data_IF_219322348810
#
_entry.id   IF_219322348810
#
_cell.length_a   1.000
_cell.length_b   1.000
_cell.length_c   1.000
_cell.angle_alpha   90.00
_cell.angle_beta   90.00
_cell.angle_gamma   90.00
#
_symmetry.space_group_name_H-M   'P 1'
#
loop_
_entity.id
_entity.type
_entity.pdbx_description
1 polymer ?
#
# COMPACT_ATOMS: atom_id res chain seq x y z
N UNK A 1 -42.25 22.27 -0.61
CA UNK A 1 -41.31 21.67 0.11
C UNK A 1 -40.36 21.55 -0.84
N UNK A 2 -38.94 22.19 -0.17
CA UNK A 2 -37.85 22.32 -1.58
C UNK A 2 -36.53 21.30 -1.13
N UNK A 3 -37.20 20.27 -1.43
CA UNK A 3 -36.53 18.58 -0.84
C UNK A 3 -35.16 18.49 -1.57
N UNK A 4 -34.10 18.65 -1.58
CA UNK A 4 -32.53 17.67 -1.87
C UNK A 4 -32.68 16.66 -1.78
N UNK A 5 -32.53 15.60 -2.87
CA UNK A 5 -33.02 14.06 -2.23
C UNK A 5 -31.30 13.62 -3.33
N UNK A 6 -30.47 12.94 -2.37
CA UNK A 6 -29.03 12.16 -3.16
C UNK A 6 -29.19 11.06 -2.85
N UNK A 7 -29.41 10.32 -4.22
CA UNK A 7 -29.36 8.92 -4.15
C UNK A 7 -27.73 8.49 -5.01
N UNK A 8 -27.24 7.57 -3.73
CA UNK A 8 -26.30 6.78 -3.91
C UNK A 8 -26.34 5.62 -4.64
N UNK A 9 -25.93 5.12 -6.04
CA UNK A 9 -25.94 3.54 -6.41
C UNK A 9 -24.31 3.76 -7.10
N UNK A 10 -24.73 2.25 -7.09
CA UNK A 10 -23.17 1.51 -8.13
C UNK A 10 -22.97 2.90 -9.66
N UNK A 11 -23.85 2.06 -10.59
CA UNK A 11 -23.65 2.48 -11.59
C UNK A 11 -24.47 3.86 -12.29
N UNK A 12 -25.56 4.81 -11.24
CA UNK A 12 -26.00 5.78 -11.77
C UNK A 12 -27.65 5.14 -11.66
N UNK A 13 -28.66 5.88 -12.04
CA UNK A 13 -29.90 5.31 -11.44
C UNK A 13 -30.86 5.32 -13.10
N UNK A 14 -29.88 5.55 -13.96
CA UNK A 14 -30.10 5.23 -15.69
C UNK A 14 -29.09 4.45 -16.20
N UNK A 15 -29.28 4.25 -17.04
CA UNK A 15 -28.17 3.06 -18.13
C UNK A 15 -28.25 1.63 -17.88
N UNK A 16 -27.50 0.93 -19.20
CA UNK A 16 -27.33 -0.07 -19.22
C UNK A 16 -27.07 -1.40 -17.98
N UNK A 17 -26.63 -0.46 -16.90
CA UNK A 17 -26.06 -1.09 -15.19
C UNK A 17 -26.76 -0.50 -14.25
N UNK A 18 -27.89 0.38 -14.49
CA UNK A 18 -28.96 0.83 -13.12
C UNK A 18 -29.51 0.24 -12.55
N UNK A 19 -29.00 -1.22 -12.77
CA UNK A 19 -30.18 -2.41 -11.89
C UNK A 19 -29.33 -3.06 -11.57
N UNK A 20 -27.94 -3.10 -12.02
CA UNK A 20 -26.62 -3.71 -11.33
C UNK A 20 -25.89 -3.54 -9.30
N UNK A 21 -25.60 -4.10 -9.00
CA UNK A 21 -25.06 -4.03 -7.80
C UNK A 21 -24.01 -3.50 -7.78
N UNK A 22 -24.04 -2.55 -6.86
CA UNK A 22 -22.76 -1.64 -6.65
C UNK A 22 -21.69 -2.46 -5.33
N UNK A 23 -20.79 -2.40 -5.70
CA UNK A 23 -19.60 -2.35 -4.95
C UNK A 23 -18.07 -2.05 -4.88
N UNK A 24 -17.87 -1.08 -4.19
CA UNK A 24 -16.24 -0.55 -4.26
C UNK A 24 -15.26 -1.46 -5.08
N UNK A 25 -15.34 -2.51 -4.72
CA UNK A 25 -14.18 -3.81 -5.80
C UNK A 25 -14.29 -3.31 -7.28
N UNK A 26 -15.80 -3.70 -7.67
CA UNK A 26 -16.24 -4.07 -8.45
C UNK A 26 -16.00 -2.63 -9.56
N UNK A 27 -16.94 -1.18 -8.76
CA UNK A 27 -16.33 -0.11 -9.17
C UNK A 27 -14.90 -0.01 -9.56
N UNK A 28 -13.74 -0.27 -8.70
CA UNK A 28 -12.43 -0.04 -8.86
C UNK A 28 -12.16 -1.18 -10.14
N UNK A 29 -12.91 -2.04 -9.84
CA UNK A 29 -12.40 -3.11 -11.38
C UNK A 29 -12.31 -2.40 -12.59
N UNK A 30 -13.73 -2.20 -12.82
CA UNK A 30 -14.53 -1.59 -14.04
C UNK A 30 -14.03 -0.05 -14.51
N UNK A 31 -13.47 0.59 -13.38
CA UNK A 31 -13.08 2.11 -14.01
C UNK A 31 -11.68 1.61 -13.87
N UNK A 32 -11.10 0.52 -14.47
CA UNK A 32 -9.27 0.75 -14.37
C UNK A 32 -8.80 1.33 -12.74
N UNK A 33 -9.29 1.42 -12.14
CA UNK A 33 -8.09 1.86 -11.03
C UNK A 33 -7.18 0.52 -10.49
N UNK A 34 -8.19 -0.76 -10.67
CA UNK A 34 -7.17 -1.83 -10.23
C UNK A 34 -6.27 -2.06 -11.70
N UNK A 35 -6.21 -1.51 -12.57
CA UNK A 35 -5.28 -2.34 -13.87
C UNK A 35 -3.88 -1.01 -13.33
N UNK A 36 -4.23 0.19 -13.17
CA UNK A 36 -2.80 0.94 -12.78
C UNK A 36 -2.35 0.53 -11.24
N UNK A 37 -2.49 -0.22 -10.53
CA UNK A 37 -2.51 -1.05 -9.07
C UNK A 37 -1.86 -2.14 -8.89
N UNK A 38 -0.16 -2.25 -8.72
CA UNK A 38 -0.30 -4.18 -8.73
C UNK A 38 0.96 -4.17 -7.64
N UNK A 39 0.75 -5.65 -6.93
CA UNK A 39 1.39 -5.70 -5.74
C UNK A 39 3.17 -5.74 -6.24
N UNK A 40 3.68 -5.36 -5.00
CA UNK A 40 5.42 -5.23 -4.89
C UNK A 40 5.49 -6.99 -5.09
N UNK A 41 6.06 -7.11 -6.27
CA UNK A 41 6.91 -8.38 -6.07
C UNK A 41 8.34 -7.95 -5.70
N UNK A 42 8.32 -8.78 -4.39
CA UNK A 42 9.92 -8.28 -3.58
C UNK A 42 10.06 -10.01 -4.09
N UNK A 43 11.17 -10.46 -5.08
CA UNK A 43 11.80 -11.35 -5.47
C UNK A 43 12.36 -12.14 -4.16
N UNK A 44 11.82 -12.85 -3.75
CA UNK A 44 12.80 -13.21 -2.12
C UNK A 44 13.52 -14.96 -3.15
N UNK A 45 15.16 -13.84 -3.35
CA UNK A 45 15.95 -14.74 -4.36
C UNK A 45 16.69 -15.36 -3.36
N UNK A 46 16.52 -15.59 -1.53
CA UNK A 46 16.63 -16.68 -0.57
C UNK A 46 15.58 -16.80 0.45
N UNK A 47 14.83 -18.42 0.16
CA UNK A 47 14.21 -18.63 1.42
C UNK A 47 15.07 -19.36 2.11
N UNK A 48 15.44 -19.11 3.27
CA UNK A 48 15.94 -19.52 4.41
C UNK A 48 14.88 -20.17 5.40
N UNK A 49 14.67 -21.81 5.28
CA UNK A 49 13.05 -22.30 5.77
C UNK A 49 14.17 -22.98 6.75
N UNK A 50 14.13 -21.86 8.24
CA UNK A 50 15.10 -22.50 9.47
C UNK A 50 14.21 -24.38 9.94
N UNK A 51 13.23 -24.44 9.68
CA UNK A 51 12.05 -25.52 10.53
C UNK A 51 11.04 -25.60 9.37
N UNK A 52 11.28 -26.64 8.66
CA UNK A 52 9.08 -26.75 7.87
C UNK A 52 8.98 -28.12 8.02
N UNK A 53 8.05 -28.54 8.90
CA UNK A 53 6.97 -29.41 9.34
C UNK A 53 6.16 -29.70 8.12
N UNK A 54 6.46 -30.27 7.03
CA UNK A 54 4.91 -30.44 6.31
C UNK A 54 4.48 -31.93 6.44
N UNK A 55 3.18 -31.69 6.97
CA UNK A 55 2.39 -32.97 7.12
C UNK A 55 2.02 -33.66 6.18
N UNK A 56 1.09 -32.75 5.22
CA UNK A 56 1.13 -33.01 3.81
C UNK A 56 1.34 -32.62 2.52
N UNK A 57 2.17 -32.39 1.78
CA UNK A 57 2.03 -31.80 0.46
C UNK A 57 2.25 -32.65 -0.87
N UNK A 58 1.02 -32.42 -1.68
CA UNK A 58 0.64 -32.73 -3.30
C UNK A 58 1.06 -31.44 -4.04
N UNK A 59 2.33 -31.25 -4.73
CA UNK A 59 3.15 -30.47 -5.60
C UNK A 59 2.95 -30.81 -6.57
N UNK A 60 2.35 -29.74 -8.11
CA UNK A 60 2.12 -30.19 -9.01
C UNK A 60 3.19 -30.30 -9.72
N UNK A 61 3.82 -29.17 -9.31
CA UNK A 61 4.79 -28.72 -10.08
C UNK A 61 6.01 -27.74 -9.23
N UNK A 62 7.41 -27.90 -8.94
CA UNK A 62 8.36 -27.56 -8.23
C UNK A 62 9.11 -27.37 -8.78
N UNK A 63 9.95 -25.46 -9.38
CA UNK A 63 11.21 -25.35 -9.78
C UNK A 63 11.65 -24.56 -8.45
N UNK A 64 13.10 -25.03 -7.69
CA UNK A 64 13.67 -24.68 -6.97
C UNK A 64 15.19 -24.46 -7.30
N UNK A 65 15.61 -23.34 -7.48
CA UNK A 65 17.56 -22.82 -8.18
C UNK A 65 18.11 -22.92 -7.35
N UNK A 66 17.86 -22.47 -6.11
CA UNK A 66 19.17 -22.84 -4.99
C UNK A 66 18.16 -23.10 -3.09
N UNK A 67 18.48 -23.93 -2.57
CA UNK A 67 17.99 -25.05 -1.57
C UNK A 67 18.77 -25.22 -0.32
N UNK A 68 18.43 -24.65 0.58
CA UNK A 68 19.35 -24.81 1.96
C UNK A 68 17.99 -25.48 2.78
N UNK A 69 18.25 -26.98 3.20
CA UNK A 69 17.29 -27.53 4.20
C UNK A 69 18.48 -27.87 5.64
N UNK A 70 17.97 -26.71 6.66
CA UNK A 70 19.05 -27.64 7.96
C UNK A 70 18.51 -28.85 8.67
N UNK A 71 17.36 -29.10 8.52
CA UNK A 71 16.59 -29.65 9.07
C UNK A 71 15.38 -30.12 8.57
N UNK A 72 14.30 -31.60 7.94
CA UNK A 72 13.54 -31.84 7.72
C UNK A 72 12.95 -32.94 8.01
N UNK A 73 11.61 -33.07 7.82
CA UNK A 73 10.98 -34.53 8.43
C UNK A 73 9.74 -34.31 7.06
N UNK A 74 9.20 -35.15 6.27
CA UNK A 74 8.32 -35.80 5.41
C UNK A 74 7.94 -37.08 5.78
N UNK A 75 6.56 -37.31 6.33
CA UNK A 75 5.68 -38.34 6.37
C UNK A 75 5.58 -39.38 5.07
N UNK A 76 4.46 -38.49 4.16
CA UNK A 76 4.18 -38.95 3.08
C UNK A 76 3.85 -37.76 2.15
N UNK A 77 4.83 -38.18 0.92
CA UNK A 77 4.92 -37.12 -0.30
C UNK A 77 4.94 -38.11 -1.48
N UNK A 78 4.03 -37.41 -2.67
CA UNK A 78 3.76 -37.70 -3.86
C UNK A 78 4.50 -36.46 -4.86
N UNK A 79 5.44 -37.03 -5.54
CA UNK A 79 6.22 -35.66 -6.82
C UNK A 79 6.16 -36.56 -7.81
N UNK A 80 5.83 -35.85 -8.89
CA UNK A 80 5.59 -36.06 -10.42
C UNK A 80 6.70 -35.73 -11.00
N UNK A 81 7.13 -34.38 -10.54
CA UNK A 81 8.48 -34.04 -11.46
C UNK A 81 8.94 -33.16 -10.76
N UNK A 82 10.72 -33.35 -10.45
CA UNK A 82 11.33 -32.06 -9.78
C UNK A 82 12.84 -32.38 -10.63
N UNK A 83 13.05 -30.71 -10.52
CA UNK A 83 14.46 -30.14 -11.28
C UNK A 83 14.86 -29.63 -9.82
N UNK A 84 16.09 -29.84 -9.40
CA UNK A 84 17.24 -29.42 -8.35
C UNK A 84 18.44 -28.72 -8.98
N UNK A 85 18.51 -27.57 -9.45
CA UNK A 85 19.94 -27.52 -10.19
C UNK A 85 20.96 -27.48 -8.97
N UNK A 86 20.85 -27.10 -7.67
CA UNK A 86 21.77 -27.15 -6.70
C UNK A 86 21.60 -27.29 -5.33
N UNK A 87 21.70 -27.78 -4.07
CA UNK A 87 21.02 -28.30 -3.12
C UNK A 87 22.14 -28.59 -2.28
N UNK A 88 22.21 -28.12 -1.08
CA UNK A 88 22.72 -28.90 0.32
C UNK A 88 22.09 -29.44 1.26
N UNK A 89 21.58 -30.86 1.80
CA UNK A 89 20.85 -31.06 2.73
C UNK A 89 22.03 -31.85 3.96
N UNK A 90 21.49 -31.66 5.13
CA UNK A 90 22.48 -31.94 6.35
C UNK A 90 22.03 -32.89 7.05
N UNK A 91 20.68 -33.25 7.00
CA UNK A 91 19.61 -34.28 7.69
C UNK A 91 18.45 -34.26 6.89
N UNK A 92 18.30 -35.44 6.95
CA UNK A 92 16.62 -35.80 6.23
C UNK A 92 16.42 -37.08 6.36
N UNK A 93 14.81 -37.09 6.60
CA UNK A 93 14.09 -38.52 7.12
C UNK A 93 12.87 -38.77 6.72
N UNK A 94 13.28 -39.72 5.45
CA UNK A 94 12.15 -39.83 4.86
C UNK A 94 11.21 -40.94 5.12
N UNK A 95 9.95 -40.78 5.24
CA UNK A 95 9.73 -42.37 5.84
C UNK A 95 8.85 -43.08 4.14
N UNK A 96 8.16 -42.12 3.51
CA UNK A 96 7.52 -42.87 2.17
C UNK A 96 7.97 -42.19 1.06
N UNK A 97 8.72 -42.16 0.32
CA UNK A 97 8.92 -41.19 -1.14
C UNK A 97 8.60 -42.04 -2.32
N UNK A 98 7.93 -41.49 -3.49
CA UNK A 98 7.72 -42.11 -4.43
C UNK A 98 7.80 -40.88 -5.76
N UNK A 99 8.78 -41.53 -6.67
CA UNK A 99 9.09 -40.36 -7.55
C UNK A 99 9.33 -40.86 -8.54
N UNK A 100 8.60 -40.36 -9.84
CA UNK A 100 8.58 -40.84 -11.07
C UNK A 100 9.90 -40.82 -12.14
N UNK A 101 10.47 -39.01 -12.23
CA UNK A 101 10.91 -38.47 -12.67
C UNK A 101 11.95 -37.82 -12.26
N UNK A 102 12.74 -37.76 -11.91
CA UNK A 102 14.49 -36.97 -11.15
C UNK A 102 15.55 -36.99 -12.20
N UNK A 103 15.69 -35.00 -12.14
CA UNK A 103 17.00 -34.63 -12.83
C UNK A 103 17.77 -34.04 -11.75
N UNK A 104 18.89 -34.32 -11.51
CA UNK A 104 20.05 -33.36 -10.49
C UNK A 104 20.63 -33.69 -10.30
N UNK A 105 22.23 -32.97 -9.76
CA UNK A 105 23.49 -32.83 -9.57
C UNK A 105 23.42 -32.47 -8.20
N UNK A 106 23.55 -33.64 -6.77
CA UNK A 106 23.53 -33.96 -5.77
C UNK A 106 24.68 -33.92 -5.27
N UNK A 107 25.12 -32.91 -4.65
CA UNK A 107 26.70 -33.00 -3.68
C UNK A 107 26.35 -33.09 -2.68
N UNK A 108 26.61 -34.62 -1.82
CA UNK A 108 26.81 -35.18 -0.35
C UNK A 108 28.24 -34.38 0.13
N UNK A 109 28.02 -34.13 1.45
CA UNK A 109 29.30 -33.99 2.28
C UNK A 109 29.54 -34.80 3.28
N UNK A 110 28.09 -35.61 4.00
CA UNK A 110 27.91 -36.50 4.64
C UNK A 110 26.76 -36.89 4.78
N UNK A 111 26.61 -38.47 4.31
CA UNK A 111 24.80 -38.82 4.55
C UNK A 111 24.08 -40.08 5.45
N UNK A 112 23.57 -40.00 6.39
CA UNK A 112 23.60 -41.55 6.57
C UNK A 112 21.95 -41.34 6.64
N UNK A 113 21.80 -42.14 5.67
CA UNK A 113 20.45 -42.42 4.61
C UNK A 113 19.75 -43.37 5.59
N UNK A 114 18.62 -43.66 6.35
CA UNK A 114 17.66 -44.67 6.76
C UNK A 114 16.56 -44.83 5.56
N UNK A 115 16.50 -45.56 4.54
CA UNK A 115 15.48 -45.66 3.54
C UNK A 115 14.75 -47.21 4.15
N UNK A 116 13.94 -46.85 4.20
CA UNK A 116 12.91 -48.51 4.81
C UNK A 116 12.28 -49.11 3.81
N UNK A 117 11.86 -47.86 2.59
CA UNK A 117 11.26 -48.36 1.33
C UNK A 117 11.67 -47.14 0.39
N UNK A 118 12.00 -47.85 -1.04
CA UNK A 118 11.80 -47.02 -2.28
C UNK A 118 11.65 -47.64 -3.51
N UNK A 119 10.85 -46.82 -4.54
CA UNK A 119 10.91 -47.29 -5.48
C UNK A 119 11.06 -46.45 -6.75
N UNK A 120 12.22 -46.39 -7.35
CA UNK A 120 12.30 -45.35 -8.87
C UNK A 120 12.27 -46.29 -10.48
N UNK A 121 11.24 -45.71 -10.88
CA UNK A 121 11.42 -45.76 -12.32
C UNK A 121 12.23 -45.26 -13.62
N UNK A 122 12.93 -44.27 -13.10
CA UNK A 122 14.21 -43.58 -13.79
C UNK A 122 14.90 -43.18 -13.51
N UNK A 123 16.17 -43.22 -13.13
CA UNK A 123 17.75 -42.32 -13.73
C UNK A 123 18.27 -42.02 -14.50
N UNK A 124 18.97 -40.89 -14.36
CA UNK A 124 19.86 -40.06 -15.20
C UNK A 124 20.80 -39.33 -14.49
N UNK A 125 22.55 -39.66 -14.47
CA UNK A 125 23.27 -39.77 -13.93
C UNK A 125 24.42 -39.08 -14.25
N UNK A 126 24.99 -37.81 -14.11
CA UNK A 126 26.22 -37.16 -14.84
C UNK A 126 27.15 -36.61 -13.63
N UNK A 127 28.49 -37.10 -13.45
CA UNK A 127 29.46 -37.26 -12.47
C UNK A 127 30.31 -36.09 -13.20
N UNK A 128 31.18 -35.05 -12.28
CA UNK A 128 31.87 -34.57 -12.25
C UNK A 128 32.97 -34.17 -11.12
N UNK A 129 34.18 -34.88 -11.35
CA UNK A 129 34.53 -34.75 -9.54
C UNK A 129 35.95 -33.65 -9.85
N UNK A 130 35.92 -32.80 -9.33
CA UNK A 130 37.13 -31.62 -8.42
C UNK A 130 36.57 -32.25 -7.12
N UNK A 131 38.06 -32.76 -6.41
CA UNK A 131 38.70 -31.95 -5.29
C UNK A 131 40.36 -31.76 -5.52
N UNK A 132 40.80 -30.33 -5.34
CA UNK A 132 42.34 -30.65 -4.46
C UNK A 132 42.45 -29.57 -3.73
N UNK A 133 42.89 -29.82 -2.40
CA UNK A 133 43.01 -28.88 -1.89
C UNK A 133 44.41 -28.17 -1.09
N UNK A 134 44.73 -26.85 -1.09
CA UNK A 134 46.33 -26.58 -0.45
C UNK A 134 46.34 -25.19 0.51
N UNK A 135 46.71 -25.17 1.43
CA UNK A 135 46.70 -24.95 2.94
C UNK A 135 47.41 -22.92 2.56
N UNK A 136 47.11 -22.37 4.20
CA UNK A 136 47.50 -21.55 4.51
C UNK A 136 48.93 -20.32 4.39
N UNK A 137 48.10 -19.28 4.56
CA UNK A 137 49.32 -17.91 5.19
C UNK A 137 48.68 -16.78 5.65
N UNK A 138 49.23 -16.02 6.27
CA UNK A 138 48.79 -15.00 7.29
C UNK A 138 49.17 -13.54 7.40
N UNK A 139 48.59 -12.88 7.69
CA UNK A 139 49.10 -11.04 8.08
C UNK A 139 48.33 -10.86 9.40
N UNK A 140 48.43 -10.05 10.11
CA UNK A 140 48.28 -9.65 11.46
C UNK A 140 47.15 -8.38 11.45
N UNK A 141 46.63 -7.64 12.74
CA UNK A 141 46.68 -6.61 13.43
C UNK A 141 46.04 -5.11 13.14
N UNK A 142 45.06 -4.65 13.54
CA UNK A 142 44.54 -4.34 14.92
C UNK A 142 43.56 -2.67 14.73
N UNK A 143 42.44 -3.44 15.78
CA UNK A 143 41.10 -2.10 16.05
C UNK A 143 40.77 -1.09 15.75
N UNK A 144 39.19 -0.37 15.90
CA UNK A 144 38.95 0.56 16.78
C UNK A 144 38.46 1.68 16.19
N UNK A 145 37.28 2.08 16.03
CA UNK A 145 36.28 2.97 16.85
C UNK A 145 36.72 4.60 15.91
N UNK A 146 35.46 5.32 16.00
CA UNK A 146 34.63 6.05 16.01
C UNK A 146 34.57 7.57 16.02
N UNK A 147 33.72 7.94 15.76
CA UNK A 147 33.36 9.94 16.06
C UNK A 147 33.66 10.32 14.33
N UNK A 148 32.90 11.89 14.56
CA UNK A 148 31.51 12.24 14.76
C UNK A 148 31.82 13.64 13.58
N UNK A 149 30.63 14.07 13.52
CA UNK A 149 29.94 15.61 13.38
C UNK A 149 30.83 16.38 12.25
N UNK A 150 29.94 17.09 11.42
CA UNK A 150 29.14 18.48 11.29
C UNK A 150 29.79 19.37 12.05
N UNK A 151 29.47 20.56 11.64
CA UNK A 151 28.67 21.05 10.45
C UNK A 151 28.63 22.68 10.34
N UNK A 152 28.11 23.41 9.27
CA UNK A 152 27.41 25.02 9.77
C UNK A 152 28.73 25.83 9.21
N UNK A 153 27.66 27.02 7.97
CA UNK A 153 26.30 27.70 8.16
C UNK A 153 26.33 28.71 7.29
N UNK A 154 25.35 28.41 6.27
CA UNK A 154 23.75 29.27 6.70
C UNK A 154 24.17 30.89 5.71
N UNK A 155 23.42 31.07 4.64
CA UNK A 155 22.29 31.76 4.69
C UNK A 155 21.91 32.46 3.26
N UNK A 156 20.90 32.64 2.93
CA UNK A 156 19.71 33.58 3.21
C UNK A 156 18.43 33.55 1.84
N UNK A 157 17.66 34.03 2.54
CA UNK A 157 16.56 34.78 1.29
C UNK A 157 15.44 33.41 1.12
N UNK A 158 14.07 33.39 1.99
CA UNK A 158 12.94 34.15 1.79
C UNK A 158 12.37 34.33 0.24
N UNK A 159 11.06 34.08 0.32
CA UNK A 159 9.92 34.10 -0.86
C UNK A 159 9.70 32.60 -1.37
N UNK A 160 9.49 31.79 -1.14
CA UNK A 160 8.88 30.49 -1.63
C UNK A 160 8.58 29.73 -0.05
N UNK A 161 7.24 29.65 0.37
CA UNK A 161 6.41 29.27 1.09
C UNK A 161 5.44 28.70 0.98
N UNK A 162 5.26 27.12 0.30
CA UNK A 162 4.37 26.16 -0.19
C UNK A 162 3.23 26.44 -1.24
N UNK A 163 3.89 26.03 -2.30
CA UNK A 163 2.63 25.77 -3.54
C UNK A 163 2.71 24.57 -2.84
N UNK A 164 1.76 24.27 -2.20
CA UNK A 164 0.58 22.85 -2.00
C UNK A 164 0.57 22.83 -3.67
N UNK A 165 1.02 22.01 -4.60
CA UNK A 165 0.63 21.38 -5.49
C UNK A 165 0.10 20.55 -5.36
N UNK A 166 -1.54 20.43 -5.33
CA UNK A 166 -2.47 19.62 -5.64
C UNK A 166 -2.19 18.13 -6.10
N UNK A 167 -0.89 17.42 -5.80
CA UNK A 167 -0.56 16.55 -6.77
C UNK A 167 -1.70 14.76 -5.70
N UNK A 168 -3.20 14.74 -6.49
CA UNK A 168 -3.70 14.07 -6.06
C UNK A 168 -3.01 12.47 -6.61
N UNK A 169 -2.22 11.94 -5.92
CA UNK A 169 -1.07 10.56 -6.26
C UNK A 169 -2.22 9.76 -5.06
N UNK A 170 -2.58 8.34 -5.17
CA UNK A 170 -2.61 7.23 -4.58
C UNK A 170 -1.56 7.04 -4.65
N UNK A 171 -0.15 6.94 -4.01
CA UNK A 171 1.11 6.37 -3.67
C UNK A 171 0.47 4.79 -3.24
N UNK A 172 0.17 3.82 -4.10
CA UNK A 172 0.05 2.87 -3.37
C UNK A 172 1.49 1.78 -4.03
N UNK A 173 1.90 0.81 -3.32
CA UNK A 173 3.35 0.13 -3.18
C UNK A 173 3.49 -0.84 -3.71
N UNK A 174 4.19 -0.69 -5.51
CA UNK A 174 3.64 -1.90 -6.61
C UNK A 174 4.99 -1.67 -7.50
N UNK A 175 5.38 -2.49 -8.34
CA UNK A 175 5.68 -2.50 -9.16
C UNK A 175 5.28 -2.48 -10.88
N UNK A 176 6.18 -2.09 -11.78
CA UNK A 176 5.46 -1.76 -12.88
C UNK A 176 5.35 -2.93 -14.01
N UNK A 177 5.09 -4.29 -13.33
CA UNK A 177 4.60 -5.82 -14.00
C UNK A 177 3.85 -6.41 -13.08
N UNK A 178 3.55 -5.74 -12.17
CA UNK A 178 3.00 -6.75 -11.12
C UNK A 178 1.37 -7.55 -11.25
N UNK A 179 0.73 -7.96 -10.55
CA UNK A 179 -0.95 -8.54 -11.30
C UNK A 179 -1.84 -7.13 -11.22
N UNK A 180 -2.74 -6.83 -11.49
CA UNK A 180 -3.64 -5.91 -10.96
C UNK A 180 -3.96 -6.07 -9.04
N UNK A 181 -4.04 -5.24 -8.63
CA UNK A 181 -4.53 -5.27 -6.96
C UNK A 181 -5.55 -3.64 -6.56
N UNK A 182 -6.62 -4.53 -5.78
CA UNK A 182 -7.33 -3.14 -5.15
C UNK A 182 -6.33 -2.66 -4.34
N UNK A 183 -7.03 -1.27 -4.16
CA UNK A 183 -6.34 -0.19 -2.64
C UNK A 183 -6.36 -0.44 -1.71
N UNK A 184 -5.67 -0.35 -0.65
CA UNK A 184 -6.05 -1.29 0.95
C UNK A 184 -7.26 -0.48 1.51
N UNK A 185 -7.79 0.68 1.30
CA UNK A 185 -8.91 1.00 1.42
C UNK A 185 -10.16 1.34 0.56
N UNK A 186 -11.31 1.39 1.03
CA UNK A 186 -12.45 1.81 0.21
C UNK A 186 -12.39 2.55 -0.47
N UNK A 187 -11.76 3.24 -1.66
CA UNK A 187 -11.04 4.58 -2.00
C UNK A 187 -12.62 5.14 -3.16
N UNK A 188 -13.36 3.79 -3.79
CA UNK A 188 -14.09 4.62 -4.60
C UNK A 188 -15.61 5.11 -3.71
N UNK A 189 -15.71 3.99 -2.41
CA UNK A 189 -16.72 4.54 -1.08
C UNK A 189 -16.45 6.01 -0.65
N UNK A 190 -15.64 6.35 -0.50
CA UNK A 190 -14.66 7.33 0.25
C UNK A 190 -14.94 8.60 -0.57
N UNK A 191 -14.10 8.12 -2.23
CA UNK A 191 -14.69 9.39 -3.48
C UNK A 191 -16.08 9.73 -2.98
N UNK A 192 -16.98 8.78 -3.46
CA UNK A 192 -18.37 8.91 -4.21
C UNK A 192 -18.94 9.87 -2.44
N UNK A 193 -18.87 9.78 -1.01
CA UNK A 193 -18.87 10.67 -0.19
C UNK A 193 -18.67 11.69 -0.24
N UNK A 194 -17.25 11.74 -0.60
CA UNK A 194 -16.88 13.38 -0.77
C UNK A 194 -17.49 14.26 -2.27
N UNK A 195 -17.47 12.95 -3.30
CA UNK A 195 -18.16 13.86 -4.11
C UNK A 195 -20.24 14.11 -3.50
N UNK A 196 -20.63 12.94 -2.86
CA UNK A 196 -22.03 13.67 -2.54
C UNK A 196 -22.12 14.53 -1.81
N UNK A 197 -21.38 14.30 -0.82
CA UNK A 197 -20.81 16.02 0.27
C UNK A 197 -21.02 17.35 -0.20
N UNK A 198 -19.72 17.06 -1.62
CA UNK A 198 -19.81 18.39 -2.56
C UNK A 198 -21.06 19.17 -3.16
N UNK A 199 -21.79 17.99 -3.70
CA UNK A 199 -22.55 17.97 -4.61
C UNK A 199 -23.86 18.31 -3.34
N UNK A 200 -24.38 17.80 -2.43
CA UNK A 200 -25.22 18.25 -1.48
C UNK A 200 -25.48 19.89 -0.98
N UNK A 201 -23.54 20.41 -0.94
CA UNK A 201 -23.46 21.40 -0.42
C UNK A 201 -23.58 22.53 -1.86
N UNK A 202 -23.27 21.81 -2.91
CA UNK A 202 -23.63 23.43 -3.84
C UNK A 202 -25.34 23.06 -4.13
N UNK A 203 -25.81 21.82 -3.96
CA UNK A 203 -27.52 22.13 -3.87
C UNK A 203 -28.01 22.93 -3.13
N UNK A 204 -27.62 22.82 -1.91
CA UNK A 204 -28.19 24.16 -0.56
C UNK A 204 -27.66 25.05 -0.71
N UNK A 205 -26.87 25.73 -1.64
CA UNK A 205 -26.37 26.56 -1.97
C UNK A 205 -27.22 27.05 -3.20
N UNK A 206 -26.95 26.22 -3.85
CA UNK A 206 -28.45 26.98 -4.99
C UNK A 206 -29.93 27.02 -5.00
N UNK A 207 -30.14 26.08 -3.55
CA UNK A 207 -32.11 25.86 -3.75
C UNK A 207 -31.89 27.06 -2.39
N UNK A 208 -30.85 27.76 -1.72
CA UNK A 208 -30.86 28.95 -0.91
C UNK A 208 -31.13 30.43 -2.23
N UNK A 209 -30.74 30.60 -3.24
CA UNK A 209 -31.26 31.15 -4.34
C UNK A 209 -32.52 31.00 -5.37
N UNK A 210 -32.85 29.93 -5.59
CA UNK A 210 -33.85 29.15 -6.26
C UNK A 210 -34.98 28.91 -5.41
N UNK A 211 -34.79 28.58 -3.83
CA UNK A 211 -35.89 28.15 -3.65
C UNK A 211 -36.45 26.66 -3.97
N UNK A 212 -35.99 26.06 -4.80
CA UNK A 212 -35.80 24.97 -5.24
C UNK A 212 -35.28 24.17 -5.31
N UNK A 213 -35.99 22.63 -4.71
CA UNK A 213 -34.94 21.40 -4.47
C UNK A 213 -34.58 20.36 -5.63
N UNK A 214 -33.64 19.76 -5.59
CA UNK A 214 -32.70 19.51 -6.84
C UNK A 214 -32.45 17.49 -6.33
N UNK A 215 -32.58 16.62 -7.03
CA UNK A 215 -32.18 15.31 -7.15
C UNK A 215 -30.85 15.07 -7.65
N UNK A 216 -29.92 14.73 -6.72
CA UNK A 216 -28.53 14.28 -7.24
C UNK A 216 -28.49 12.80 -7.32
N UNK A 217 -27.88 12.35 -8.41
CA UNK A 217 -27.70 11.18 -8.57
C UNK A 217 -25.93 10.99 -8.62
N UNK A 218 -25.20 10.40 -7.36
CA UNK A 218 -23.84 9.82 -7.43
C UNK A 218 -24.02 8.37 -7.41
N UNK A 219 -22.54 8.07 -8.30
CA UNK A 219 -22.26 6.76 -8.48
C UNK A 219 -21.10 6.47 -8.56
N UNK A 220 -20.63 5.35 -8.04
CA UNK A 220 -19.35 4.61 -7.51
C UNK A 220 -18.39 4.09 -8.87
N UNK A 221 -18.69 4.07 -10.16
CA UNK A 221 -18.37 4.01 -11.11
C UNK A 221 -17.98 5.41 -11.83
N UNK A 222 -18.93 6.43 -11.84
CA UNK A 222 -18.76 7.82 -11.98
C UNK A 222 -17.73 8.72 -11.47
N UNK A 223 -17.67 8.57 -9.92
CA UNK A 223 -16.79 8.83 -8.67
C UNK A 223 -15.71 8.30 -9.13
N UNK A 224 -15.13 7.29 -9.39
CA UNK A 224 -13.73 6.63 -9.57
C UNK A 224 -13.40 6.94 -10.49
N UNK A 225 -14.03 6.51 -11.90
CA UNK A 225 -13.52 7.33 -13.32
C UNK A 225 -12.98 9.13 -13.00
N UNK A 226 -13.64 9.52 -12.40
CA UNK A 226 -13.54 11.11 -12.14
C UNK A 226 -11.47 11.07 -11.25
N UNK A 227 -11.91 10.51 -10.58
CA UNK A 227 -10.66 10.07 -9.50
C UNK A 227 -9.85 9.52 -10.50
N UNK A 228 -9.69 9.28 -12.11
CA UNK A 228 -8.61 8.79 -12.56
C UNK A 228 -8.04 10.20 -13.13
N UNK A 229 -8.63 11.24 -12.65
CA UNK A 229 -8.14 12.61 -13.10
C UNK A 229 -7.03 12.83 -14.40
N UNK A 230 -5.68 12.97 -14.53
CA UNK A 230 -4.47 13.06 -15.12
C UNK A 230 -4.95 11.82 -15.62
N UNK A 231 -4.21 10.34 -15.24
CA UNK A 231 -4.03 9.44 -16.10
C UNK A 231 -5.58 9.65 -17.00
N UNK A 232 -6.80 9.77 -17.02
CA UNK A 232 -7.84 9.64 -17.65
C UNK A 232 -7.21 10.52 -18.65
N UNK A 233 -7.54 11.57 -18.94
CA UNK A 233 -6.92 12.81 -19.40
C UNK A 233 -5.76 12.83 -20.60
N UNK A 234 -4.67 12.36 -19.99
CA UNK A 234 -3.35 11.45 -20.94
C UNK A 234 -4.22 10.59 -22.13
N UNK A 235 -4.98 9.25 -21.51
CA UNK A 235 -5.80 8.54 -22.66
C UNK A 235 -6.73 9.52 -23.80
N UNK A 236 -7.42 10.02 -23.24
CA UNK A 236 -8.92 10.76 -23.47
C UNK A 236 -8.07 11.92 -24.59
N UNK A 237 -6.86 12.17 -24.47
CA UNK A 237 -6.54 13.11 -25.26
C UNK A 237 -5.10 12.68 -26.33
N UNK A 238 -4.50 12.26 -25.64
CA UNK A 238 -3.54 11.64 -26.40
C UNK A 238 -3.18 9.87 -26.82
N UNK A 239 -4.10 9.24 -26.41
CA UNK A 239 -4.23 7.52 -26.47
C UNK A 239 -3.38 6.71 -25.79
N UNK A 240 -2.72 7.47 -24.64
CA UNK A 240 -1.49 7.10 -24.10
C UNK A 240 -1.92 6.21 -23.00
N UNK A 241 -1.84 4.56 -23.21
CA UNK A 241 -1.83 3.98 -21.95
C UNK A 241 -1.77 3.83 -20.90
N UNK A 242 -2.38 3.65 -19.88
CA UNK A 242 -2.27 4.19 -18.66
C UNK A 242 -1.21 2.59 -18.24
N UNK A 243 -0.22 2.28 -17.09
CA UNK A 243 0.81 1.62 -16.71
C UNK A 243 0.76 2.06 -15.32
N UNK A 244 1.40 1.09 -14.89
CA UNK A 244 1.44 0.72 -13.31
C UNK A 244 2.64 1.38 -13.08
N UNK A 245 3.24 1.59 -12.25
CA UNK A 245 4.59 2.74 -12.00
C UNK A 245 4.80 2.47 -10.83
N UNK A 246 4.11 1.58 -9.69
CA UNK A 246 4.03 1.66 -8.51
C UNK A 246 4.33 2.50 -7.27
N UNK A 247 5.30 3.13 -6.67
CA UNK A 247 5.41 4.25 -5.88
C UNK A 247 5.47 5.08 -6.78
N UNK A 248 6.26 4.92 -7.71
CA UNK A 248 7.21 6.10 -8.89
C UNK A 248 5.86 6.92 -9.23
N UNK A 249 6.00 8.07 -9.57
CA UNK A 249 5.49 8.78 -10.71
C UNK A 249 6.01 8.95 -12.58
N UNK A 250 5.33 8.62 -13.23
CA UNK A 250 4.98 8.59 -14.41
C UNK A 250 6.07 9.40 -15.47
N UNK A 251 6.28 10.80 -15.03
CA UNK A 251 6.57 11.87 -15.35
C UNK A 251 7.80 12.74 -14.71
N UNK A 252 7.56 12.12 -13.77
CA UNK A 252 8.45 13.04 -12.62
C UNK A 252 9.63 12.07 -11.94
N UNK A 253 11.02 12.51 -11.59
CA UNK A 253 12.02 11.34 -11.32
C UNK A 253 12.89 12.31 -10.77
N UNK A 254 13.26 12.23 -9.98
CA UNK A 254 13.02 11.05 -8.68
C UNK A 254 11.70 11.76 -8.08
N UNK A 255 10.50 10.25 -8.10
CA UNK A 255 9.44 10.94 -7.46
C UNK A 255 9.19 9.31 -7.26
N UNK A 256 9.03 8.97 -5.63
CA UNK A 256 8.88 7.43 -5.62
C UNK A 256 9.54 7.13 -3.96
N UNK A 257 8.57 5.79 -3.83
CA UNK A 257 9.25 5.34 -2.55
C UNK A 257 10.75 4.57 -2.99
N UNK A 258 11.76 4.67 -1.80
CA UNK A 258 12.85 4.16 -1.99
C UNK A 258 13.21 3.17 -0.33
N UNK A 259 13.66 1.92 -0.58
CA UNK A 259 13.85 1.19 0.38
C UNK A 259 14.89 2.14 1.05
N UNK A 260 14.79 1.97 2.50
CA UNK A 260 16.13 2.35 3.27
C UNK A 260 16.55 1.23 4.32
N UNK A 261 17.91 1.45 4.81
CA UNK A 261 18.42 0.44 5.77
C UNK A 261 17.37 -0.52 6.88
N UNK A 262 16.29 0.36 7.31
CA UNK A 262 15.25 0.38 8.06
C UNK A 262 13.93 -0.01 7.89
N UNK A 263 13.50 0.46 6.89
CA UNK A 263 12.25 0.65 6.25
C UNK A 263 12.12 1.48 4.76
N UNK A 264 11.04 2.49 4.47
CA UNK A 264 11.04 3.34 3.37
C UNK A 264 10.64 4.68 3.77
N UNK A 265 11.11 5.38 2.76
CA UNK A 265 11.25 6.97 1.85
C UNK A 265 10.42 7.22 0.97
N UNK A 266 9.92 7.90 1.35
CA UNK A 266 9.36 8.69 -0.52
C UNK A 266 10.00 10.32 -0.34
N UNK A 267 10.96 10.41 -1.55
CA UNK A 267 10.91 11.71 -2.51
C UNK A 267 10.48 11.89 -3.25
N UNK A 268 10.16 13.21 -3.49
CA UNK A 268 9.55 14.26 -4.95
C UNK A 268 10.35 15.04 -5.28
N UNK A 269 11.17 14.75 -5.61
CA UNK A 269 12.15 16.16 -6.77
C UNK A 269 10.72 16.45 -7.68
N UNK A 270 10.31 17.51 -7.92
CA UNK A 270 8.59 18.53 -8.41
C UNK A 270 9.85 19.04 -9.43
N UNK A 271 10.96 19.26 -9.83
CA UNK A 271 11.61 20.45 -10.28
C UNK A 271 13.12 20.20 -10.28
N UNK A 272 13.91 20.47 -11.21
CA UNK A 272 15.61 20.26 -11.72
C UNK A 272 16.17 20.95 -10.46
N UNK A 273 15.88 21.96 -9.81
CA UNK A 273 16.33 22.66 -8.67
C UNK A 273 16.51 21.68 -7.21
N UNK A 274 15.26 21.01 -7.26
CA UNK A 274 14.85 19.54 -5.84
C UNK A 274 16.04 18.64 -6.37
N UNK A 275 15.84 18.23 -7.74
CA UNK A 275 16.90 17.15 -7.94
C UNK A 275 18.22 17.46 -7.54
N UNK A 276 18.98 19.07 -8.00
CA UNK A 276 19.84 19.13 -7.58
C UNK A 276 19.99 18.95 -5.88
N UNK A 277 18.91 19.44 -5.37
CA UNK A 277 19.32 19.17 -3.50
C UNK A 277 19.37 17.90 -2.60
N UNK A 278 18.00 16.92 -3.58
CA UNK A 278 18.32 15.28 -3.44
C UNK A 278 19.40 14.95 -3.46
N UNK A 279 20.29 14.95 -4.96
CA UNK A 279 21.79 14.64 -5.12
C UNK A 279 22.74 15.44 -3.84
N UNK A 280 22.76 16.57 -3.71
CA UNK A 280 23.38 17.12 -2.49
C UNK A 280 23.33 16.20 -1.24
N UNK A 281 22.17 16.17 -1.26
CA UNK A 281 21.94 15.69 0.29
C UNK A 281 21.94 13.80 0.49
N UNK A 282 22.23 13.33 -0.82
CA UNK A 282 22.81 11.87 -0.83
C UNK A 282 24.47 11.92 -0.98
N UNK A 283 25.14 13.54 -1.43
CA UNK A 283 26.52 13.36 -1.42
C UNK A 283 26.97 12.70 -3.07
N UNK A 284 26.09 12.71 -3.67
CA UNK A 284 26.07 12.29 -5.44
C UNK A 284 26.03 13.59 -5.93
N UNK A 285 26.36 14.52 -5.98
CA UNK A 285 26.52 15.63 -6.58
C UNK A 285 26.61 15.60 -8.19
N UNK A 286 27.92 15.09 -8.18
CA UNK A 286 27.97 14.87 -9.96
C UNK A 286 27.28 14.41 -10.67
N UNK A 287 26.26 13.84 -10.44
CA UNK A 287 24.50 13.06 -10.78
C UNK A 287 23.99 14.29 -10.77
N UNK A 288 24.13 15.72 -10.83
CA UNK A 288 23.24 17.06 -11.13
C UNK A 288 24.31 17.32 -12.22
N UNK A 289 25.07 17.23 -12.53
CA UNK A 289 25.83 17.93 -13.49
C UNK A 289 25.88 17.00 -14.56
N UNK A 290 25.97 15.73 -14.67
CA UNK A 290 25.70 14.51 -15.69
C UNK A 290 24.36 15.23 -16.88
N UNK A 291 25.16 15.63 -18.22
CA UNK A 291 24.50 15.61 -18.96
C UNK A 291 22.76 15.34 -19.28
N UNK A 292 22.89 13.73 -18.48
CA UNK A 292 21.68 12.86 -18.99
C UNK A 292 20.35 12.98 -17.88
N UNK A 293 21.61 13.67 -17.11
CA UNK A 293 20.23 14.31 -15.80
C UNK A 293 19.83 15.17 -15.52
N UNK A 294 20.20 16.48 -16.69
CA UNK A 294 20.16 17.77 -16.22
C UNK A 294 19.02 18.04 -16.15
N UNK A 295 17.83 17.53 -17.29
CA UNK A 295 16.16 18.22 -16.74
C UNK A 295 15.49 17.30 -16.55
N UNK A 296 14.48 17.28 -16.26
CA UNK A 296 13.39 16.31 -15.90
C UNK A 296 12.63 15.25 -17.06
N UNK A 297 12.92 15.87 -18.38
CA UNK A 297 12.87 14.83 -19.10
C UNK A 297 13.77 14.11 -19.54
N UNK A 298 15.26 13.84 -19.74
CA UNK A 298 16.35 13.70 -19.43
C UNK A 298 16.46 12.41 -18.77
N UNK A 299 16.13 12.65 -17.15
CA UNK A 299 15.99 12.01 -16.29
C UNK A 299 14.62 10.83 -16.27
N UNK A 300 14.04 11.25 -16.84
CA UNK A 300 12.68 10.24 -17.10
C UNK A 300 13.05 9.41 -18.37
N UNK A 301 13.53 9.28 -19.29
CA UNK A 301 14.69 8.94 -19.98
C UNK A 301 15.74 8.12 -19.72
N UNK A 302 16.26 8.31 -19.28
CA UNK A 302 17.76 7.62 -18.08
C UNK A 302 17.12 7.01 -16.83
N UNK A 303 15.77 7.25 -16.44
CA UNK A 303 15.44 6.61 -14.94
C UNK A 303 15.96 4.95 -14.86
N UNK A 304 16.00 4.36 -15.37
CA UNK A 304 16.36 3.02 -14.67
C UNK A 304 17.90 3.20 -14.08
N UNK A 305 18.89 3.66 -15.31
CA UNK A 305 19.94 4.02 -14.27
C UNK A 305 20.06 4.60 -13.07
N UNK A 306 19.35 5.89 -13.46
CA UNK A 306 19.29 7.13 -12.23
C UNK A 306 18.71 6.62 -10.59
N UNK A 307 17.61 5.58 -10.84
CA UNK A 307 16.81 5.32 -10.00
C UNK A 307 18.15 3.94 -9.26
N UNK A 308 18.73 3.33 -9.86
CA UNK A 308 19.03 2.47 -9.35
C UNK A 308 20.16 2.76 -8.69
N UNK A 309 21.05 4.03 -8.66
CA UNK A 309 21.87 4.51 -8.19
C UNK A 309 21.51 5.07 -6.45
N UNK A 310 20.57 5.97 -6.75
CA UNK A 310 19.53 6.73 -5.87
C UNK A 310 19.36 5.59 -4.59
N UNK A 311 18.68 4.51 -5.32
CA UNK A 311 18.05 3.43 -4.59
C UNK A 311 19.47 2.86 -3.83
N UNK A 312 20.63 2.39 -4.52
CA UNK A 312 21.72 2.06 -3.67
C UNK A 312 21.80 3.32 -2.22
N UNK A 313 22.31 4.15 -2.60
CA UNK A 313 22.53 5.31 -1.41
C UNK A 313 21.58 5.14 -0.74
N UNK A 314 20.08 5.28 -0.78
CA UNK A 314 19.11 5.39 0.17
C UNK A 314 19.34 3.92 1.13
N UNK A 315 19.50 2.68 0.26
CA UNK A 315 19.96 1.82 1.58
C UNK A 315 20.95 1.45 2.43
N UNK A 316 21.97 2.64 2.56
CA UNK A 316 22.89 2.97 3.16
C UNK A 316 22.75 3.60 4.83
N UNK A 317 21.83 4.67 5.15
CA UNK A 317 21.00 4.59 6.07
C UNK A 317 19.89 4.30 6.38
N UNK A 318 19.68 4.88 7.85
CA UNK A 318 18.06 4.59 8.37
C UNK A 318 17.45 5.73 7.93
N UNK A 319 15.71 5.62 7.68
CA UNK A 319 15.09 6.41 7.94
C UNK A 319 15.03 7.58 8.45
N UNK A 320 14.52 7.43 9.53
CA UNK A 320 15.35 8.56 10.43
C UNK A 320 16.17 9.45 10.41
N UNK A 321 17.57 8.59 9.80
CA UNK A 321 18.89 9.71 9.30
C UNK A 321 18.62 10.03 7.86
N UNK A 322 17.76 10.00 7.49
CA UNK A 322 17.29 10.13 6.28
C UNK A 322 16.75 11.57 6.25
N UNK A 323 15.63 11.33 6.58
CA UNK A 323 14.37 12.68 6.85
C UNK A 323 15.41 13.70 7.70
N UNK A 324 16.20 13.42 8.78
CA UNK A 324 17.15 14.43 9.41
C UNK A 324 18.10 14.73 8.16
N UNK A 325 18.63 14.60 7.48
CA UNK A 325 19.56 15.04 6.37
C UNK A 325 18.73 16.14 5.26
N UNK A 326 17.33 15.87 5.35
CA UNK A 326 16.67 16.58 4.06
C UNK A 326 15.57 17.56 4.88
N UNK A 327 16.02 17.72 6.12
CA UNK A 327 15.50 18.67 6.92
C UNK A 327 15.95 20.17 6.42
N UNK A 328 14.82 21.11 6.31
CA UNK A 328 15.14 22.26 5.62
C UNK A 328 15.64 22.23 4.31
N UNK A 329 15.92 21.62 3.53
CA UNK A 329 16.22 21.21 2.17
C UNK A 329 15.54 21.58 1.13
N UNK A 330 13.99 21.55 1.64
CA UNK A 330 13.15 22.51 0.27
C UNK A 330 12.32 21.29 -0.33
N UNK A 331 13.04 19.63 0.03
CA UNK A 331 12.50 18.98 -1.02
C UNK A 331 11.75 17.99 -0.03
N UNK A 332 10.08 17.63 -0.95
CA UNK A 332 8.69 17.00 -0.10
C UNK A 332 9.85 15.46 0.21
N UNK A 333 9.51 15.04 1.46
CA UNK A 333 9.84 13.79 2.01
C UNK A 333 9.27 13.40 3.26
N UNK A 334 8.67 12.19 2.74
CA UNK A 334 8.20 11.53 3.90
C UNK A 334 8.57 9.79 4.29
N UNK A 335 8.71 9.28 5.73
CA UNK A 335 8.56 7.88 5.54
C UNK A 335 7.43 7.20 5.17
N UNK A 336 7.38 5.80 4.78
CA UNK A 336 5.93 5.05 4.80
C UNK A 336 6.18 4.54 5.96
N UNK A 337 4.87 5.10 7.14
CA UNK A 337 4.51 4.40 8.19
C UNK A 337 3.56 3.54 8.21
N UNK A 338 4.19 2.83 8.98
CA UNK A 338 3.20 1.80 9.64
C UNK A 338 1.66 2.59 10.10
N UNK A 339 0.40 1.87 10.44
CA UNK A 339 -0.83 2.34 10.97
C UNK A 339 -0.25 2.65 12.76
N UNK A 340 0.56 2.16 13.28
CA UNK A 340 1.09 2.02 14.33
C UNK A 340 2.02 3.79 14.44
N UNK A 341 2.54 4.04 13.41
CA UNK A 341 3.47 4.99 13.41
C UNK A 341 2.79 6.43 13.04
N UNK A 342 2.01 6.34 12.14
CA UNK A 342 0.53 6.98 11.62
C UNK A 342 -0.13 7.79 12.97
N UNK A 343 -0.72 6.68 14.07
CA UNK A 343 -1.06 7.43 15.08
C UNK A 343 -0.81 7.70 15.97
N UNK A 344 0.90 7.15 15.72
CA UNK A 344 2.18 8.09 17.07
C UNK A 344 2.66 9.69 16.69
N UNK A 345 2.52 10.04 15.63
CA UNK A 345 2.74 10.67 14.77
C UNK A 345 2.99 12.26 15.03
N UNK A 346 3.27 13.31 15.61
CA UNK A 346 3.44 14.34 16.27
C UNK A 346 2.56 15.56 15.32
N UNK A 347 2.65 15.41 13.77
CA UNK A 347 1.36 16.25 13.81
C UNK A 347 0.04 16.08 13.60
N UNK A 348 0.01 14.15 13.61
CA UNK A 348 -1.51 14.09 13.23
C UNK A 348 -1.96 14.15 14.47
N UNK A 349 -1.36 14.30 15.86
CA UNK A 349 -1.53 14.75 17.20
C UNK A 349 -1.99 15.68 17.32
N UNK A 350 -1.15 16.78 16.90
CA UNK A 350 -1.45 17.81 16.58
C UNK A 350 -2.81 18.73 16.43
N UNK A 351 -2.91 17.57 15.05
CA UNK A 351 -4.28 18.08 14.14
C UNK A 351 -5.34 17.46 15.05
N UNK A 352 -5.48 16.31 16.13
CA UNK A 352 -6.57 16.25 16.75
C UNK A 352 -7.36 15.16 15.94
N UNK A 353 -6.52 14.43 15.51
CA UNK A 353 -7.17 13.12 14.04
C UNK A 353 -7.69 12.05 14.99
N UNK A 354 -7.18 11.69 16.09
CA UNK A 354 -7.79 10.53 16.95
C UNK A 354 -8.71 11.55 18.13
N UNK A 355 -10.29 10.73 17.50
CA UNK A 355 -11.28 11.40 18.46
C UNK A 355 -11.62 9.94 19.71
N UNK A 356 -11.81 10.18 20.21
CA UNK A 356 -12.49 9.47 21.82
C UNK A 356 -13.71 9.51 22.22
N UNK A 357 -14.30 8.41 22.51
CA UNK A 357 -15.87 8.57 23.01
C UNK A 357 -16.01 7.46 23.75
N UNK A 358 -16.94 7.18 24.77
CA UNK A 358 -17.43 5.97 24.90
C UNK A 358 -18.66 5.80 24.44
N UNK A 359 -18.72 4.74 23.79
CA UNK A 359 -19.47 3.61 23.63
C UNK A 359 -20.61 2.80 24.37
N UNK A 360 -22.19 3.19 24.91
CA UNK A 360 -22.97 2.40 25.73
C UNK A 360 -22.62 0.87 25.60
N UNK A 361 -22.12 0.24 24.36
CA UNK A 361 -22.27 -1.30 25.11
C UNK A 361 -20.40 -1.56 24.43
N UNK A 362 -19.57 -0.69 23.73
CA UNK A 362 -18.29 -1.07 23.56
C UNK A 362 -17.27 -0.23 24.52
N UNK A 363 -17.86 0.04 25.40
CA UNK A 363 -16.77 1.38 26.08
C UNK A 363 -16.06 2.20 25.82
N UNK A 364 -14.76 2.28 25.85
CA UNK A 364 -13.73 3.77 24.98
C UNK A 364 -13.76 3.39 24.12
N UNK A 365 -13.83 3.98 23.10
CA UNK A 365 -14.03 3.82 21.43
C UNK A 365 -12.99 5.00 21.14
N UNK A 366 -12.50 4.52 20.10
CA UNK A 366 -11.50 5.72 19.47
C UNK A 366 -11.80 5.39 17.80
N UNK A 367 -11.83 6.26 16.73
CA UNK A 367 -11.76 6.47 15.43
C UNK A 367 -11.09 7.75 14.75
N UNK A 368 -11.07 7.61 13.25
CA UNK A 368 -10.35 9.00 12.53
C UNK A 368 -11.15 10.36 13.16
N UNK A 369 -10.14 11.49 13.31
CA UNK A 369 -11.21 13.25 13.68
C UNK A 369 -11.53 13.35 12.15
N UNK A 370 -11.88 14.43 12.04
CA UNK A 370 -12.44 15.44 10.68
C UNK A 370 -10.87 16.24 10.16
N UNK A 371 -10.88 15.86 9.12
CA UNK A 371 -9.96 16.33 7.92
C UNK A 371 -9.62 17.58 7.97
N UNK A 372 -10.93 18.28 8.52
CA UNK A 372 -10.79 19.77 8.06
C UNK A 372 -11.71 20.80 9.89
N UNK A 373 -11.04 21.66 9.36
CA UNK A 373 -10.79 22.68 10.77
C UNK A 373 -11.12 23.94 10.17
N UNK A 374 -12.25 24.54 11.02
CA UNK A 374 -12.94 25.59 10.85
C UNK A 374 -12.20 26.86 11.56
N UNK A 375 -11.86 28.38 11.02
CA UNK A 375 -11.56 29.50 12.26
C UNK A 375 -12.48 29.92 13.52
N UNK A 376 -13.80 30.26 12.81
CA UNK A 376 -14.86 30.66 13.02
C UNK A 376 -16.03 29.95 14.17
N UNK A 377 -15.76 28.49 13.75
CA UNK A 377 -16.70 27.48 14.52
C UNK A 377 -15.94 26.22 14.58
N UNK A 378 -16.49 25.55 15.91
CA UNK A 378 -15.85 23.94 15.65
C UNK A 378 -16.72 23.43 15.99
N UNK A 379 -16.94 22.00 15.68
CA UNK A 379 -18.14 20.68 15.94
C UNK A 379 -18.08 20.59 17.11
N UNK A 380 -19.37 20.08 17.58
CA UNK A 380 -19.29 19.94 19.00
C UNK A 380 -18.66 18.56 19.31
N UNK A 381 -19.18 18.58 20.65
CA UNK A 381 -18.64 17.33 21.39
C UNK A 381 -18.95 15.60 20.40
N UNK A 382 -18.01 14.64 20.41
CA UNK A 382 -18.02 13.29 19.12
C UNK A 382 -19.03 13.02 19.87
N UNK A 383 -20.01 12.55 19.24
CA UNK A 383 -21.02 11.29 20.14
C UNK A 383 -21.00 9.96 19.46
N UNK A 384 -20.89 8.88 20.23
CA UNK A 384 -20.63 7.81 20.26
C UNK A 384 -21.40 7.45 18.83
N UNK A 385 -21.57 6.33 17.58
CA UNK A 385 -22.40 5.83 16.88
C UNK A 385 -23.75 5.34 17.58
N UNK A 386 -25.15 5.22 17.13
CA UNK A 386 -26.13 5.02 17.75
C UNK A 386 -26.66 3.33 17.87
N UNK A 387 -26.67 3.08 18.54
CA UNK A 387 -27.86 1.67 18.69
C UNK A 387 -28.47 1.74 17.66
N UNK A 388 -28.69 0.58 16.91
CA UNK A 388 -29.92 0.14 15.87
C UNK A 388 -31.54 1.11 16.77
N UNK A 389 -32.06 1.75 16.28
CA UNK A 389 -33.22 2.29 16.58
C UNK A 389 -33.29 3.17 17.98
N UNK A 390 -31.69 3.66 18.59
CA UNK A 390 -32.08 4.60 19.37
C UNK A 390 -32.80 5.60 19.46
N UNK A 391 -32.87 6.16 18.02
CA UNK A 391 -33.74 7.55 18.20
C UNK A 391 -35.17 7.30 17.74
N UNK A 392 -35.28 5.98 17.51
CA UNK A 392 -37.02 5.73 16.31
C UNK A 392 -37.71 6.74 17.08
N UNK A 393 -38.29 7.12 18.62
CA UNK A 393 -39.64 7.47 19.30
C UNK A 393 -39.19 9.34 19.09
N UNK A 394 -37.60 9.03 19.29
CA UNK A 394 -37.58 11.39 19.42
C UNK A 394 -37.52 11.37 17.97
N UNK A 395 -37.41 10.93 16.54
CA UNK A 395 -37.33 11.46 15.40
C UNK A 395 -39.13 11.26 14.85
N UNK A 396 -40.09 9.99 15.49
CA UNK A 396 -41.44 10.16 15.46
C UNK A 396 -41.76 11.30 16.14
N UNK A 397 -41.87 11.31 17.15
CA UNK A 397 -42.18 12.54 17.76
C UNK A 397 -41.89 13.66 17.20
N UNK A 398 -40.40 13.99 17.68
CA UNK A 398 -39.86 15.56 17.50
C UNK A 398 -40.05 16.11 16.05
N UNK A 399 -39.60 15.21 15.05
CA UNK A 399 -39.53 14.88 13.54
C UNK A 399 -40.52 15.37 12.93
N UNK A 400 -41.41 14.64 13.00
CA UNK A 400 -42.29 14.30 12.29
C UNK A 400 -44.21 14.87 13.02
N UNK A 401 -44.03 15.01 14.50
CA UNK A 401 -44.93 15.15 15.11
C UNK A 401 -46.14 14.45 15.06
N UNK A 402 -45.38 12.94 15.47
CA UNK A 402 -46.75 11.58 15.54
C UNK A 402 -46.70 12.02 16.73
N UNK A 403 -48.24 11.32 17.24
CA UNK A 403 -49.12 11.05 18.77
C UNK A 403 -48.12 10.08 19.25
N UNK A 404 -48.26 10.01 20.92
CA UNK A 404 -47.94 8.81 21.04
C UNK A 404 -48.63 7.93 20.78
N UNK A 405 -49.94 7.86 20.64
CA UNK A 405 -50.57 7.03 20.62
C UNK A 405 -50.38 5.90 19.64
N UNK A 406 -50.11 6.43 18.24
CA UNK A 406 -49.38 6.47 17.02
C UNK A 406 -48.08 5.74 16.97
N UNK A 407 -47.33 6.50 17.60
CA UNK A 407 -45.56 5.33 18.36
C UNK A 407 -45.99 4.32 18.60
N UNK A 408 -46.70 3.80 19.85
CA UNK A 408 -47.35 2.76 20.22
C UNK A 408 -47.58 1.91 19.88
N UNK A 409 -49.02 2.00 18.90
CA UNK A 409 -48.98 1.46 17.74
C UNK A 409 -48.17 0.96 16.79
N UNK A 410 -47.12 1.99 16.09
CA UNK A 410 -45.89 1.31 15.34
C UNK A 410 -45.14 0.45 16.07
N UNK A 411 -44.84 0.56 17.18
CA UNK A 411 -44.08 -0.07 18.10
C UNK A 411 -44.50 -1.45 18.27
N UNK A 412 -45.81 -1.20 18.85
CA UNK A 412 -46.42 -2.81 19.12
C UNK A 412 -46.63 -3.50 18.06
N UNK A 413 -46.99 -2.99 16.99
CA UNK A 413 -47.15 -3.71 15.01
C UNK A 413 -45.53 -4.15 14.95
N UNK A 414 -44.38 -3.63 15.56
CA UNK A 414 -42.96 -4.13 14.69
C UNK A 414 -42.95 -3.34 13.57
N UNK A 415 -43.47 -2.14 13.04
CA UNK A 415 -43.13 -1.50 12.20
C UNK A 415 -41.83 -0.55 12.35
N UNK A 416 -41.39 -0.09 13.46
CA UNK A 416 -40.92 0.31 14.27
C UNK A 416 -40.13 -0.33 15.56
N UNK A 417 -38.72 0.25 16.05
CA UNK A 417 -37.83 -0.67 17.03
C UNK A 417 -37.46 0.81 17.84
N UNK A 418 -37.41 0.54 19.23
CA UNK A 418 -36.87 1.67 19.88
C UNK A 418 -35.90 0.67 20.68
N UNK A 419 -34.45 1.44 21.02
CA UNK A 419 -33.86 0.34 21.70
C UNK A 419 -32.68 1.48 22.62
N UNK A 420 -32.56 1.30 23.88
CA UNK A 420 -32.65 2.19 25.02
C UNK A 420 -30.77 1.78 24.99
N UNK A 421 -30.14 2.88 25.40
CA UNK A 421 -28.89 3.31 25.95
C UNK A 421 -28.98 3.09 27.42
N UNK A 422 -28.55 1.48 28.05
CA UNK A 422 -28.79 0.77 29.46
C UNK A 422 -27.97 1.82 30.22
#
# INVERSE_FOLDING_TARGET
MCVCVCVCSGYGQTGPQATSPGYDSIASAVSGMMHITGPEVSTALFCSVLFCLVLFCSVLFCLVLFCSVLSGSVLSGSVLFCSVLSGSVLFCSVLFCSVLVWSGSVWFWFCSVLVLFCSVLFWFCSVLVLFCSVWFCLVLIRNKRLTSSRRVSISSQCLQRHSVQSCSHNAMLLPQDGEPVRPGVAMTDLATGLYAHGAIMAALLQRHKTRTGVHIDCNLLSSQVSCLSHIAANYLNAGKEARRWGTAHESIVPYQGFRTKDGHIVVAAGNDKQFVKVCQVLELVELADEPKYKTNKLRVQNRKELLHTLSQRFLQEKTADWLRMFEGSGVPVGPINSIQEVFSDPQVKHNGLILEMNHPTAGRIRVPGPAVRFSSFSHGEPTPPPLIGQHTVQVLQHTLSYSDDVIKTLLESRVVAQNEVS
#
